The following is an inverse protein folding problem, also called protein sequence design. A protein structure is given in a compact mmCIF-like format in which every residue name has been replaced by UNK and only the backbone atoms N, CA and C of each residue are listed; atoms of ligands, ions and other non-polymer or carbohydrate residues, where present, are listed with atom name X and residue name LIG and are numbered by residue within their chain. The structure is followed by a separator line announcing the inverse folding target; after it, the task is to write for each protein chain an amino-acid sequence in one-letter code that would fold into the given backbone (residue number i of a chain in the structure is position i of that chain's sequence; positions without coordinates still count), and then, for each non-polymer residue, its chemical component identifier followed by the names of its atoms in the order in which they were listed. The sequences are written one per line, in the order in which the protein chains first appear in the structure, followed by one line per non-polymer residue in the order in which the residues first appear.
data_IF_348283556523
#
_entry.id   IF_348283556523
#
_cell.length_a   1.000
_cell.length_b   1.000
_cell.length_c   1.000
_cell.angle_alpha   90.00
_cell.angle_beta   90.00
_cell.angle_gamma   90.00
#
_symmetry.space_group_name_H-M   'P 1'
#
loop_
_entity.id
_entity.type
_entity.pdbx_description
1 polymer ?
#
# COMPACT_ATOMS: atom_id res chain seq x y z
N UNK A 1 -13.06 -28.24 -14.74
CA UNK A 1 -12.93 -28.70 -13.61
C UNK A 1 -14.21 -28.84 -12.71
N UNK A 2 -15.27 -29.24 -13.28
CA UNK A 2 -16.59 -30.31 -12.97
C UNK A 2 -17.09 -28.87 -11.84
N UNK A 3 -17.22 -28.20 -11.87
CA UNK A 3 -17.58 -27.21 -10.64
C UNK A 3 -17.94 -25.48 -11.23
N UNK A 4 -19.48 -25.61 -11.10
CA UNK A 4 -20.32 -25.22 -11.84
C UNK A 4 -20.80 -23.91 -10.69
N UNK A 5 -20.45 -22.57 -10.21
CA UNK A 5 -20.68 -21.49 -9.56
C UNK A 5 -21.38 -20.28 -10.50
N UNK A 6 -22.03 -20.10 -9.22
CA UNK A 6 -22.93 -18.51 -9.25
C UNK A 6 -22.53 -17.41 -8.50
N UNK A 7 -21.90 -16.34 -9.37
CA UNK A 7 -21.52 -15.09 -8.51
C UNK A 7 -22.06 -14.56 -8.44
N UNK A 8 -22.85 -14.25 -7.04
CA UNK A 8 -24.10 -13.29 -6.37
C UNK A 8 -23.78 -12.14 -6.54
N UNK A 9 -22.56 -11.47 -6.07
CA UNK A 9 -22.50 -10.53 -6.09
C UNK A 9 -20.56 -10.10 -5.28
N UNK A 10 -20.52 -8.91 -5.34
CA UNK A 10 -18.70 -8.48 -4.77
C UNK A 10 -19.24 -7.75 -3.41
N UNK A 11 -18.63 -7.99 -2.02
CA UNK A 11 -18.78 -7.07 -1.83
C UNK A 11 -17.27 -6.56 -0.82
N UNK A 12 -16.57 -5.53 -1.15
CA UNK A 12 -15.26 -4.76 -0.89
C UNK A 12 -14.83 -4.31 0.46
N UNK A 13 -16.24 -4.23 1.02
CA UNK A 13 -16.13 -3.83 2.70
C UNK A 13 -15.57 -5.32 3.46
N UNK A 14 -16.76 -6.38 3.40
CA UNK A 14 -16.18 -7.90 3.77
C UNK A 14 -14.92 -8.01 3.71
N UNK A 15 -14.06 -7.97 2.08
CA UNK A 15 -12.60 -8.41 1.78
C UNK A 15 -12.20 -7.02 2.83
N UNK A 16 -11.94 -6.06 2.85
CA UNK A 16 -11.23 -5.32 3.47
C UNK A 16 -11.66 -5.31 4.77
N UNK A 17 -12.89 -5.53 5.75
CA UNK A 17 -13.02 -6.18 6.79
C UNK A 17 -12.18 -7.42 7.24
N UNK A 18 -12.26 -8.38 6.25
CA UNK A 18 -11.34 -9.83 6.51
C UNK A 18 -9.51 -9.53 6.62
N UNK A 19 -9.11 -8.97 5.40
CA UNK A 19 -7.76 -8.27 5.56
C UNK A 19 -7.25 -7.69 6.65
N UNK A 20 -8.11 -6.90 7.55
CA UNK A 20 -8.03 -6.17 8.87
C UNK A 20 -8.22 -7.31 9.71
N UNK A 21 -8.79 -8.05 10.19
CA UNK A 21 -8.89 -8.99 11.13
C UNK A 21 -7.69 -10.23 10.87
N UNK A 22 -7.27 -10.67 9.80
CA UNK A 22 -5.88 -11.37 9.27
C UNK A 22 -4.69 -10.41 10.30
N UNK A 23 -4.79 -9.44 9.43
CA UNK A 23 -3.58 -8.33 10.31
C UNK A 23 -3.54 -8.41 11.51
N UNK A 24 -4.71 -8.14 12.00
CA UNK A 24 -4.43 -7.97 13.66
C UNK A 24 -4.33 -9.13 14.39
N UNK A 25 -4.66 -10.56 13.89
CA UNK A 25 -4.82 -12.04 14.30
C UNK A 25 -2.76 -11.73 13.95
N UNK A 26 -2.05 -11.36 12.96
CA UNK A 26 -1.02 -11.77 12.96
C UNK A 26 0.05 -11.06 13.32
N UNK A 27 -0.39 -9.68 13.69
CA UNK A 27 0.28 -8.52 14.80
C UNK A 27 0.25 -9.18 16.36
N UNK A 28 -0.99 -9.83 16.65
CA UNK A 28 -1.16 -10.71 17.88
C UNK A 28 -0.21 -11.80 18.01
N UNK A 29 0.28 -12.44 17.21
CA UNK A 29 1.07 -13.12 17.08
C UNK A 29 2.49 -13.18 17.03
N UNK A 30 2.82 -11.92 16.32
CA UNK A 30 4.38 -11.21 16.61
C UNK A 30 4.40 -11.02 18.10
N UNK A 31 3.50 -10.13 18.86
CA UNK A 31 3.48 -9.62 20.17
C UNK A 31 3.69 -11.05 20.89
N UNK A 32 3.09 -12.16 20.53
CA UNK A 32 3.40 -13.51 21.25
C UNK A 32 4.19 -13.75 21.07
N UNK A 33 5.17 -14.00 19.99
CA UNK A 33 6.61 -14.33 19.86
C UNK A 33 7.67 -13.58 20.40
N UNK A 34 7.40 -12.52 20.87
CA UNK A 34 7.94 -11.23 21.51
C UNK A 34 7.96 -12.15 22.58
N UNK A 35 7.17 -11.77 23.26
CA UNK A 35 6.97 -12.48 24.93
C UNK A 35 7.52 -13.79 25.38
N UNK A 36 7.26 -14.51 24.18
CA UNK A 36 7.38 -16.05 24.54
C UNK A 36 9.54 -16.38 24.28
N UNK A 37 10.26 -14.82 23.93
CA UNK A 37 11.29 -15.11 23.46
C UNK A 37 12.03 -14.17 24.63
N UNK A 38 11.49 -13.69 25.29
CA UNK A 38 11.78 -12.90 26.05
C UNK A 38 12.07 -11.52 25.46
N UNK A 39 11.87 -11.06 24.37
CA UNK A 39 12.13 -10.02 24.22
C UNK A 39 11.15 -8.87 24.36
N UNK A 40 11.72 -7.70 25.28
CA UNK A 40 11.43 -6.61 25.38
C UNK A 40 10.98 -5.69 24.30
N UNK A 41 9.62 -5.25 24.87
CA UNK A 41 9.30 -4.34 23.21
C UNK A 41 8.83 -2.50 24.11
N UNK A 42 9.69 -1.62 23.72
CA UNK A 42 9.68 -0.02 23.95
C UNK A 42 8.63 0.46 23.11
N UNK A 43 7.18 0.41 24.16
CA UNK A 43 6.53 1.88 22.99
C UNK A 43 6.96 2.68 23.31
N UNK A 44 7.35 3.57 22.09
CA UNK A 44 7.44 5.13 21.89
C UNK A 44 8.06 5.28 20.84
N UNK A 45 8.65 6.25 20.47
CA UNK A 45 9.44 6.77 19.26
C UNK A 45 10.66 6.63 19.29
N UNK A 46 11.37 6.32 18.72
CA UNK A 46 13.33 5.77 18.95
C UNK A 46 13.61 6.87 17.98
N UNK A 47 14.93 7.60 18.76
CA UNK A 47 15.56 8.30 18.10
C UNK A 47 17.32 7.92 18.48
N UNK A 48 17.87 7.62 17.24
CA UNK A 48 19.44 7.28 17.65
C UNK A 48 20.23 8.48 18.24
N UNK A 49 20.84 8.54 18.98
CA UNK A 49 21.34 9.66 19.54
C UNK A 49 23.05 9.81 19.44
N UNK A 50 23.78 8.45 19.13
CA UNK A 50 24.91 7.90 18.62
C UNK A 50 24.77 6.82 18.42
N UNK A 51 26.17 6.29 17.90
CA UNK A 51 26.42 4.96 17.50
C UNK A 51 25.69 3.77 18.16
N UNK A 52 25.48 3.96 19.88
CA UNK A 52 25.42 3.01 20.55
C UNK A 52 24.15 3.22 21.48
N UNK A 53 23.48 4.15 21.51
CA UNK A 53 22.54 4.73 22.22
C UNK A 53 21.14 5.18 21.16
N UNK A 54 20.53 5.12 21.84
CA UNK A 54 18.76 5.29 21.25
C UNK A 54 17.72 5.66 22.47
N UNK A 55 17.40 6.72 22.41
CA UNK A 55 16.24 7.72 23.01
C UNK A 55 14.89 7.12 23.17
N UNK A 56 14.03 6.49 24.06
CA UNK A 56 12.55 6.37 23.07
C UNK A 56 11.76 7.24 24.12
N UNK A 57 11.05 7.91 23.01
CA UNK A 57 9.82 9.31 23.45
C UNK A 57 8.66 7.75 24.13
N UNK A 58 7.98 7.57 25.14
CA UNK A 58 7.05 7.04 25.44
C UNK A 58 5.63 7.68 24.87
N UNK A 59 4.75 7.08 24.63
CA UNK A 59 3.13 7.84 24.21
C UNK A 59 2.73 8.76 25.81
N UNK A 60 3.35 8.43 26.53
CA UNK A 60 2.95 9.15 28.66
C UNK A 60 3.76 10.40 28.52
N UNK A 61 5.06 10.51 27.51
CA UNK A 61 5.28 11.76 27.74
C UNK A 61 6.81 11.49 28.53
N UNK A 62 7.03 10.54 29.17
CA UNK A 62 8.56 10.01 29.79
C UNK A 62 9.68 9.64 28.51
N UNK A 63 10.98 10.07 28.76
CA UNK A 63 11.97 9.62 27.48
C UNK A 63 13.20 8.98 28.24
N UNK A 64 13.67 7.96 28.05
CA UNK A 64 14.58 6.60 28.54
C UNK A 64 15.32 6.91 27.45
N UNK A 65 16.44 6.55 28.02
CA UNK A 65 17.95 6.17 27.07
C UNK A 65 18.29 4.52 27.26
N UNK A 66 18.71 4.00 26.12
CA UNK A 66 18.87 2.21 26.12
C UNK A 66 20.12 2.52 25.63
N UNK A 67 21.03 1.45 25.57
CA UNK A 67 22.35 1.24 25.02
C UNK A 67 22.38 0.11 24.18
N UNK A 68 22.98 0.09 23.50
CA UNK A 68 23.12 -1.33 22.38
C UNK A 68 24.27 -1.61 21.73
N UNK A 69 24.76 -2.52 21.87
CA UNK A 69 25.80 -2.84 20.98
C UNK A 69 25.53 -3.27 19.47
N UNK A 70 24.76 -3.65 18.93
CA UNK A 70 24.26 -3.70 17.57
C UNK A 70 22.53 -3.24 17.32
N UNK A 71 22.35 -2.78 16.37
CA UNK A 71 20.98 -2.03 16.32
C UNK A 71 20.89 -2.08 14.49
N UNK A 72 19.42 -2.46 14.74
CA UNK A 72 18.63 -2.82 13.27
C UNK A 72 17.63 -1.76 13.33
N UNK A 73 17.98 -1.26 11.63
CA UNK A 73 17.06 0.33 11.40
C UNK A 73 15.59 -0.58 10.79
N UNK A 74 14.76 -0.62 11.81
CA UNK A 74 13.41 -1.24 10.59
C UNK A 74 12.33 -0.34 10.84
N UNK A 75 12.41 1.24 10.28
CA UNK A 75 11.18 2.26 11.02
C UNK A 75 10.48 2.16 9.79
N UNK A 76 10.21 1.56 8.79
CA UNK A 76 9.37 1.37 8.04
C UNK A 76 9.78 2.47 6.85
N UNK A 77 8.83 2.56 5.64
CA UNK A 77 8.71 3.37 4.72
C UNK A 77 7.76 4.21 4.39
N UNK A 78 7.48 5.52 3.64
CA UNK A 78 6.63 5.86 3.31
C UNK A 78 6.35 6.13 1.90
N UNK A 79 5.13 6.19 1.08
CA UNK A 79 4.90 6.63 -0.28
C UNK A 79 5.17 8.00 -0.76
N UNK A 80 6.45 8.53 -2.11
CA UNK A 80 7.05 8.95 -2.47
C UNK A 80 5.31 10.31 -2.48
N UNK A 81 5.72 11.62 -2.31
CA UNK A 81 4.82 12.71 -2.63
C UNK A 81 5.44 13.48 -3.70
N UNK A 82 4.71 13.10 -5.37
CA UNK A 82 5.18 14.15 -6.51
C UNK A 82 4.35 15.64 -6.61
N UNK A 83 4.99 16.40 -7.05
CA UNK A 83 4.61 17.65 -7.69
C UNK A 83 3.31 17.61 -8.44
N UNK A 84 2.34 17.98 -7.75
CA UNK A 84 0.99 18.09 -8.60
C UNK A 84 0.19 16.40 -7.96
N UNK A 85 0.55 15.89 -7.21
CA UNK A 85 -0.23 14.92 -6.22
C UNK A 85 0.29 14.90 -5.29
N UNK A 86 -0.68 15.90 -4.35
CA UNK A 86 -0.44 16.22 -2.67
C UNK A 86 -1.43 15.53 -2.39
N UNK A 87 -1.37 14.21 -1.47
CA UNK A 87 -2.61 13.66 -0.81
C UNK A 87 -3.12 14.52 0.39
N UNK A 88 -4.57 14.46 0.14
CA UNK A 88 -5.63 14.76 0.90
C UNK A 88 -6.16 13.70 1.73
N UNK A 89 -6.22 12.61 1.94
CA UNK A 89 -6.59 11.69 2.47
C UNK A 89 -7.43 11.01 2.39
N UNK A 90 -8.46 11.71 1.44
CA UNK A 90 -9.80 11.77 0.81
C UNK A 90 -10.10 11.00 -0.40
N UNK A 91 -9.32 11.91 -1.90
CA UNK A 91 -9.71 11.68 -2.71
C UNK A 91 -7.99 11.26 -3.43
N UNK A 92 -7.36 12.27 -3.14
CA UNK A 92 -5.85 11.85 -3.20
C UNK A 92 -5.21 10.62 -2.33
N UNK A 93 -5.06 9.75 -2.31
CA UNK A 93 -4.81 8.57 -1.63
C UNK A 93 -3.77 7.89 -1.70
N UNK A 94 -2.75 7.74 -0.42
CA UNK A 94 -1.45 6.63 -0.68
C UNK A 94 -2.29 5.40 -0.87
N UNK A 95 -1.22 4.11 -0.84
CA UNK A 95 -1.30 3.11 -0.72
C UNK A 95 -2.04 2.57 1.08
N UNK A 96 -1.55 3.32 2.09
CA UNK A 96 -2.45 3.39 3.01
C UNK A 96 -3.33 3.51 3.44
N UNK A 97 -3.78 4.28 2.94
CA UNK A 97 -5.39 4.59 2.54
C UNK A 97 -6.42 3.76 1.94
N UNK A 98 -5.83 3.50 0.74
CA UNK A 98 -6.49 2.52 -0.44
C UNK A 98 -6.30 1.03 0.06
N UNK A 99 -5.50 0.60 1.16
CA UNK A 99 -6.22 -0.51 1.86
C UNK A 99 -6.76 -0.56 3.02
N UNK A 100 -7.18 0.27 3.35
CA UNK A 100 -8.67 0.56 4.10
C UNK A 100 -9.57 1.19 3.39
N UNK A 101 -10.05 0.96 2.52
CA UNK A 101 -11.05 1.63 1.95
C UNK A 101 -11.92 0.67 1.59
N UNK A 102 -12.81 0.84 2.54
CA UNK A 102 -14.43 0.05 2.41
C UNK A 102 -15.54 0.12 1.62
N UNK A 103 -15.13 1.52 1.10
CA UNK A 103 -16.62 1.78 -0.24
C UNK A 103 -15.41 1.81 -1.18
N UNK A 104 -16.41 1.12 -2.46
CA UNK A 104 -14.97 0.68 -3.65
C UNK A 104 -16.10 1.90 -4.91
N UNK A 105 -14.80 2.65 -5.07
CA UNK A 105 -15.17 3.52 -6.08
C UNK A 105 -15.76 3.51 -7.29
N UNK A 106 -16.26 3.73 -8.02
CA UNK A 106 -16.79 3.66 -9.48
C UNK A 106 -15.46 3.22 -10.59
N UNK A 107 -14.74 4.44 -10.16
CA UNK A 107 -13.25 4.51 -11.01
C UNK A 107 -12.14 5.02 -9.99
N UNK A 108 -10.70 4.44 -10.63
CA UNK A 108 -9.72 4.73 -9.65
C UNK A 108 -8.60 4.64 -10.68
N UNK A 109 -7.83 6.29 -10.81
CA UNK A 109 -6.71 6.40 -11.33
C UNK A 109 -5.67 5.56 -10.13
N UNK A 110 -4.40 5.20 -10.74
CA UNK A 110 -3.45 4.49 -9.97
C UNK A 110 -2.10 5.22 -10.49
N UNK A 111 -1.44 5.98 -9.61
CA UNK A 111 0.27 6.92 -10.33
C UNK A 111 1.36 5.92 -9.64
N UNK A 112 1.56 5.26 -10.45
CA UNK A 112 2.76 4.48 -10.43
C UNK A 112 2.73 2.65 -10.85
N UNK A 113 3.10 2.29 -11.48
CA UNK A 113 3.17 1.20 -12.45
C UNK A 113 4.70 0.25 -11.55
N UNK A 114 4.91 0.39 -10.47
CA UNK A 114 5.28 -0.60 -9.41
C UNK A 114 4.43 -1.83 -9.00
N UNK A 115 5.28 -2.66 -8.41
CA UNK A 115 4.71 -3.53 -7.62
C UNK A 115 2.94 -3.51 -7.01
N UNK A 116 3.23 -2.49 -5.99
CA UNK A 116 2.08 -1.89 -5.32
C UNK A 116 1.25 -1.59 -6.02
N UNK A 117 1.12 -0.58 -6.98
CA UNK A 117 0.17 -0.45 -8.26
C UNK A 117 0.34 -1.13 -8.94
N UNK A 118 0.13 -2.32 -9.36
CA UNK A 118 0.01 -3.20 -10.18
C UNK A 118 -1.25 -4.08 -9.43
N UNK A 119 -0.53 -4.58 -8.41
CA UNK A 119 -1.67 -5.06 -7.17
C UNK A 119 -2.78 -5.07 -6.92
N UNK A 120 -2.59 -3.51 -6.66
CA UNK A 120 -3.84 -2.37 -6.36
C UNK A 120 -4.44 -2.52 -7.71
N UNK A 121 -4.20 -2.30 -9.14
CA UNK A 121 -5.22 -2.11 -9.86
C UNK A 121 -5.84 -3.45 -10.10
N UNK A 122 -5.01 -4.97 -10.08
CA UNK A 122 -6.12 -6.20 -9.81
C UNK A 122 -6.79 -6.23 -8.91
N UNK A 123 -6.70 -5.75 -8.03
CA UNK A 123 -7.20 -5.63 -6.68
C UNK A 123 -9.08 -5.40 -7.28
N UNK A 124 -8.72 -3.95 -7.21
CA UNK A 124 -9.85 -3.24 -7.79
C UNK A 124 -10.64 -3.77 -8.74
N UNK A 125 -10.12 -3.62 -9.76
CA UNK A 125 -10.38 -4.38 -10.84
C UNK A 125 -11.51 -6.14 -11.04
N UNK A 126 -10.86 -6.70 -10.01
CA UNK A 126 -11.27 -7.49 -9.59
C UNK A 126 -12.88 -7.76 -8.68
N UNK A 127 -12.97 -6.19 -8.60
CA UNK A 127 -14.13 -6.01 -7.82
C UNK A 127 -14.96 -5.20 -8.20
N UNK A 128 -14.86 -5.03 -9.92
CA UNK A 128 -15.41 -4.13 -10.89
C UNK A 128 -15.30 -2.71 -10.64
N UNK A 129 -14.38 -2.21 -10.36
CA UNK A 129 -13.96 -0.93 -10.37
C UNK A 129 -12.56 -0.38 -11.69
N UNK A 130 -13.26 0.48 -12.42
CA UNK A 130 -12.63 0.54 -13.78
C UNK A 130 -11.34 1.40 -13.14
N UNK A 131 -10.27 0.31 -13.81
CA UNK A 131 -8.54 1.24 -13.66
C UNK A 131 -8.09 1.26 -14.82
N UNK A 132 -7.55 2.87 -14.04
CA UNK A 132 -6.52 2.91 -15.12
C UNK A 132 -5.16 3.77 -14.20
N UNK A 133 -4.12 3.13 -14.96
CA UNK A 133 -2.89 3.45 -14.27
C UNK A 133 -1.69 4.41 -15.26
N UNK A 134 -1.53 5.03 -14.40
CA UNK A 134 -0.42 6.02 -15.04
C UNK A 134 0.74 5.64 -14.93
N UNK A 135 2.12 5.30 -15.70
CA UNK A 135 3.62 5.20 -15.37
C UNK A 135 4.24 6.58 -16.21
N UNK A 136 5.66 7.02 -15.54
CA UNK A 136 6.15 7.46 -16.23
C UNK A 136 7.74 7.21 -17.09
N UNK A 137 7.70 5.54 -16.76
CA UNK A 137 8.33 4.76 -17.42
C UNK A 137 7.65 3.97 -18.58
N UNK A 138 8.08 3.34 -19.59
CA UNK A 138 7.63 2.79 -20.84
C UNK A 138 6.95 1.17 -20.55
N UNK A 139 6.70 1.11 -19.76
CA UNK A 139 6.26 -0.08 -19.07
C UNK A 139 5.40 -0.26 -17.74
N UNK A 140 4.83 -1.60 -17.36
CA UNK A 140 4.71 -2.26 -16.60
C UNK A 140 5.43 -2.21 -15.41
N UNK A 141 5.86 -2.60 -14.09
CA UNK A 141 7.14 -2.97 -12.74
C UNK A 141 8.53 -3.07 -13.84
N UNK A 142 8.81 -1.58 -13.92
CA UNK A 142 9.90 -0.92 -14.78
C UNK A 142 11.20 -1.49 -14.37
N UNK A 143 11.39 -2.01 -12.81
CA UNK A 143 12.21 -2.49 -12.20
C UNK A 143 12.59 -4.10 -12.29
N UNK A 144 11.34 -4.72 -13.03
CA UNK A 144 11.57 -6.42 -12.80
C UNK A 144 12.00 -6.58 -14.35
N UNK A 145 11.89 -7.97 -14.79
CA UNK A 145 12.14 -8.47 -16.01
C UNK A 145 11.07 -7.68 -16.92
N UNK A 146 11.77 -7.89 -18.21
CA UNK A 146 11.12 -7.17 -19.69
C UNK A 146 9.87 -8.41 -19.81
N UNK A 147 10.63 -9.68 -19.47
CA UNK A 147 9.26 -10.66 -19.84
C UNK A 147 8.26 -11.10 -18.78
N UNK A 148 8.37 -10.13 -17.71
CA UNK A 148 7.28 -10.07 -16.73
C UNK A 148 6.39 -9.08 -16.47
N UNK A 149 7.31 -8.04 -17.24
CA UNK A 149 6.05 -6.72 -17.61
C UNK A 149 5.20 -6.80 -18.38
N UNK A 150 6.03 -7.67 -19.73
CA UNK A 150 5.12 -7.73 -21.15
C UNK A 150 3.69 -8.76 -20.66
N UNK A 151 4.13 -9.60 -19.64
CA UNK A 151 2.54 -10.93 -19.54
C UNK A 151 1.81 -10.37 -18.76
N UNK A 152 2.50 -9.20 -17.48
CA UNK A 152 1.02 -8.60 -16.67
C UNK A 152 0.22 -7.38 -17.57
N UNK A 153 1.07 -6.47 -18.72
CA UNK A 153 0.68 -5.96 -19.94
C UNK A 153 -0.64 -6.95 -20.65
N UNK A 154 -0.14 -8.15 -21.15
CA UNK A 154 -0.69 -8.44 -22.02
C UNK A 154 -1.90 -8.88 -20.93
N UNK A 155 -2.04 -9.48 -19.67
CA UNK A 155 -2.79 -9.95 -19.03
C UNK A 155 -4.26 -8.29 -17.97
N UNK A 156 -3.37 -7.57 -17.98
CA UNK A 156 -4.26 -6.50 -18.04
C UNK A 156 -4.83 -5.68 -18.78
N UNK A 157 -4.32 -5.80 -20.02
CA UNK A 157 -5.46 -5.89 -21.42
C UNK A 157 -6.29 -6.39 -21.53
N UNK A 158 -6.37 -7.48 -21.41
CA UNK A 158 -7.60 -8.86 -20.93
C UNK A 158 -8.60 -8.33 -20.30
N UNK A 159 -7.75 -8.00 -18.78
CA UNK A 159 -8.97 -7.73 -17.90
C UNK A 159 -9.49 -5.96 -18.23
N UNK A 160 -9.30 -5.48 -19.35
CA UNK A 160 -10.47 -3.98 -19.48
C UNK A 160 -9.23 -3.06 -18.39
N UNK A 161 -8.18 -3.50 -18.23
CA UNK A 161 -7.68 -2.41 -17.37
C UNK A 161 -6.50 -1.09 -17.99
N UNK A 162 -7.30 0.13 -17.63
CA UNK A 162 -6.59 0.80 -18.96
C UNK A 162 -5.14 1.48 -17.89
N UNK A 163 -3.97 1.59 -19.34
CA UNK A 163 -2.57 1.78 -18.93
C UNK A 163 -2.17 3.54 -19.82
N UNK A 164 -1.68 4.42 -18.92
CA UNK A 164 -0.96 5.05 -19.83
C UNK A 164 0.69 5.24 -19.44
N UNK A 165 1.44 4.78 -20.01
CA UNK A 165 2.50 4.53 -19.77
C UNK A 165 3.45 5.35 -20.54
N UNK A 166 4.79 5.85 -19.85
CA UNK A 166 5.75 6.83 -20.74
C UNK A 166 5.42 8.36 -20.57
N UNK A 167 4.17 8.54 -20.08
CA UNK A 167 3.66 9.92 -19.41
C UNK A 167 4.92 10.59 -19.20
N UNK A 168 4.97 12.03 -19.58
CA UNK A 168 5.78 12.85 -19.42
C UNK A 168 5.50 13.76 -17.87
N UNK A 169 4.64 14.08 -17.75
CA UNK A 169 4.06 14.68 -16.95
C UNK A 169 2.61 14.11 -15.95
N UNK A 170 2.16 14.47 -14.94
CA UNK A 170 0.70 13.86 -14.77
C UNK A 170 0.38 14.96 -13.04
N UNK A 171 -0.75 15.62 -13.32
CA UNK A 171 -1.05 16.09 -11.92
C UNK A 171 -2.44 15.50 -11.80
N UNK A 172 -2.83 16.20 -10.24
CA UNK A 172 -4.31 15.53 -10.33
C UNK A 172 -5.05 16.39 -9.16
N UNK A 173 -6.16 17.16 -9.14
CA UNK A 173 -7.07 17.67 -8.17
C UNK A 173 -8.33 17.30 -8.06
N UNK A 174 -8.45 17.45 -6.70
CA UNK A 174 -9.95 16.89 -6.09
C UNK A 174 -10.87 18.24 -6.22
N UNK A 175 -12.27 17.87 -7.12
CA UNK A 175 -13.04 18.36 -7.42
C UNK A 175 -14.16 18.58 -6.16
N UNK A 176 -13.94 17.60 -5.27
CA UNK A 176 -15.39 17.31 -4.57
C UNK A 176 -15.79 15.65 -4.66
N UNK A 177 -16.56 15.98 -5.74
CA UNK A 177 -17.08 14.71 -6.02
C UNK A 177 -16.29 13.81 -6.99
N UNK A 178 -15.28 13.90 -7.71
CA UNK A 178 -14.34 13.42 -8.61
C UNK A 178 -13.19 14.00 -8.35
N UNK A 179 -12.18 13.08 -8.96
CA UNK A 179 -10.30 13.68 -9.40
C UNK A 179 -10.47 14.03 -11.03
N UNK A 180 -9.51 15.10 -11.23
CA UNK A 180 -9.53 15.59 -12.41
C UNK A 180 -7.76 15.08 -12.66
N UNK A 181 -7.88 14.48 -13.75
CA UNK A 181 -6.28 13.80 -13.91
C UNK A 181 -5.98 14.54 -15.23
#
# INVERSE_FOLDING_TARGET
LGIDVELKGLNGSVAVKRSKQISERISKGVSFLMKKNNIEILEGRGILKTSTTVEVKAKKGHTDTYQFKSCIVASGAHYKSFPGLLHDGKRLIGAWEAIKLEELPKSIAIVGAGAIGVEFAYFWNAFGVEVHIFELQNRLLPIEDEDSSIEVEKAYKKYGIKMSLGIEKIAAKNNGNDVSI
#
